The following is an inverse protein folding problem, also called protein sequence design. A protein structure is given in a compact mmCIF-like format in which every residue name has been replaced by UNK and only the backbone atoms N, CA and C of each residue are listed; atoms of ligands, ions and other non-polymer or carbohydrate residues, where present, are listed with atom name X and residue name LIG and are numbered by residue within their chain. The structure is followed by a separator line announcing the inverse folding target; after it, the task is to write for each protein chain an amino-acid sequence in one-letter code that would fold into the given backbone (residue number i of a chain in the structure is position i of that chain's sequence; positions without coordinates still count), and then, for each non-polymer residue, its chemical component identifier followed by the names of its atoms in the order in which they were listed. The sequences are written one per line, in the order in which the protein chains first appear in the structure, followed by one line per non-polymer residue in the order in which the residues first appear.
data_IF_230867051738
#
_entry.id   IF_230867051738
#
_cell.length_a   1.000
_cell.length_b   1.000
_cell.length_c   1.000
_cell.angle_alpha   90.00
_cell.angle_beta   90.00
_cell.angle_gamma   90.00
#
_symmetry.space_group_name_H-M   'P 1'
#
loop_
_entity.id
_entity.type
_entity.pdbx_description
1 polymer ?
#
# COMPACT_ATOMS: atom_id res chain seq x y z
N UNK A 1 7.23 6.28 -7.65
CA UNK A 1 7.74 5.13 -7.00
C UNK A 1 7.51 4.49 -5.88
N UNK A 2 5.97 4.37 -6.06
CA UNK A 2 5.20 3.82 -4.97
C UNK A 2 4.35 2.27 -5.28
N UNK A 3 5.32 1.18 -5.81
CA UNK A 3 5.22 -0.24 -6.01
C UNK A 3 6.26 -0.69 -5.54
N UNK A 4 6.44 -1.35 -4.26
CA UNK A 4 8.27 -2.10 -4.01
C UNK A 4 8.59 -3.26 -5.02
N UNK A 5 7.17 -3.81 -5.49
CA UNK A 5 7.24 -5.04 -5.97
C UNK A 5 6.00 -5.15 -7.20
N UNK A 6 6.18 -5.01 -8.40
CA UNK A 6 4.87 -5.44 -9.78
C UNK A 6 4.30 -6.65 -9.36
N UNK A 7 3.47 -7.31 -8.96
CA UNK A 7 3.15 -8.55 -8.98
C UNK A 7 2.06 -8.62 -9.84
N UNK A 8 2.26 -9.52 -10.83
CA UNK A 8 0.76 -9.98 -12.08
C UNK A 8 -0.11 -10.92 -11.27
N UNK A 9 -1.46 -10.01 -10.88
CA UNK A 9 -2.69 -11.01 -10.63
C UNK A 9 -3.01 -12.04 -11.35
N UNK A 10 -2.55 -12.19 -12.68
CA UNK A 10 -3.04 -12.94 -13.68
C UNK A 10 -4.21 -13.21 -14.15
N UNK A 11 -5.00 -12.17 -13.78
CA UNK A 11 -6.20 -11.68 -14.08
C UNK A 11 -5.62 -11.70 -16.23
N UNK A 12 -7.47 -11.74 -16.78
CA UNK A 12 -7.34 -11.51 -17.97
C UNK A 12 -7.04 -9.62 -18.37
N UNK A 13 -6.20 -9.60 -19.19
CA UNK A 13 -6.05 -8.40 -19.77
C UNK A 13 -6.72 -7.66 -20.63
N UNK A 14 -7.19 -6.44 -20.58
CA UNK A 14 -8.23 -5.24 -21.18
C UNK A 14 -9.43 -5.56 -20.32
N UNK A 15 -10.53 -6.20 -19.52
CA UNK A 15 -11.69 -5.77 -19.41
C UNK A 15 -11.79 -6.98 -17.41
N UNK A 16 -11.13 -5.88 -16.63
CA UNK A 16 -11.19 -6.49 -15.59
C UNK A 16 -12.69 -5.47 -15.05
N UNK A 17 -13.24 -7.35 -15.18
CA UNK A 17 -15.03 -7.48 -15.20
C UNK A 17 -14.96 -7.59 -13.06
N UNK A 18 -15.84 -6.83 -12.90
CA UNK A 18 -16.70 -6.66 -11.57
C UNK A 18 -17.50 -7.96 -11.33
N UNK A 19 -16.64 -8.75 -11.02
CA UNK A 19 -17.32 -10.30 -10.78
C UNK A 19 -16.40 -10.50 -9.33
N UNK A 20 -17.45 -11.08 -8.45
CA UNK A 20 -17.39 -11.74 -7.04
C UNK A 20 -15.90 -12.54 -6.92
N UNK A 21 -15.21 -13.06 -8.09
CA UNK A 21 -13.75 -13.65 -8.23
C UNK A 21 -12.50 -12.72 -8.10
N UNK A 22 -12.95 -11.99 -9.50
CA UNK A 22 -11.70 -10.91 -9.79
C UNK A 22 -11.77 -9.89 -8.55
N UNK A 23 -13.28 -9.79 -7.83
CA UNK A 23 -12.95 -8.58 -6.43
C UNK A 23 -12.51 -9.51 -5.48
N UNK A 24 -12.39 -10.68 -5.17
CA UNK A 24 -11.75 -11.59 -4.20
C UNK A 24 -10.09 -11.14 -4.44
N UNK A 25 -9.66 -11.70 -5.55
CA UNK A 25 -8.25 -11.36 -6.15
C UNK A 25 -7.61 -9.84 -5.97
N UNK A 26 -8.42 -8.71 -6.39
CA UNK A 26 -8.03 -7.51 -5.99
C UNK A 26 -7.90 -7.09 -4.48
N UNK A 27 -8.87 -7.35 -3.66
CA UNK A 27 -8.97 -7.40 -2.13
C UNK A 27 -7.72 -8.12 -1.80
N UNK A 28 -7.07 -9.07 -1.65
CA UNK A 28 -6.51 -9.96 -0.98
C UNK A 28 -4.93 -9.22 -1.65
N UNK A 29 -4.81 -8.56 -2.43
CA UNK A 29 -3.44 -8.33 -2.90
C UNK A 29 -3.15 -6.93 -2.59
N UNK A 30 -4.41 -6.33 -2.35
CA UNK A 30 -4.46 -4.84 -1.65
C UNK A 30 -4.81 -5.21 -0.45
N UNK A 31 -4.86 -6.18 0.76
CA UNK A 31 -5.20 -6.37 2.15
C UNK A 31 -3.33 -6.65 2.16
N UNK A 32 -3.03 -7.60 1.53
CA UNK A 32 -1.04 -8.03 1.27
C UNK A 32 -0.05 -6.68 1.42
N UNK A 33 -0.61 -5.78 0.25
CA UNK A 33 0.09 -4.35 0.29
C UNK A 33 -0.03 -3.98 1.37
N UNK A 34 -1.22 -3.90 2.16
CA UNK A 34 -1.22 -2.98 3.26
C UNK A 34 -0.74 -3.30 4.69
N UNK A 35 -0.88 -4.74 4.73
CA UNK A 35 -0.54 -5.35 6.12
C UNK A 35 1.18 -5.44 6.08
N UNK A 36 1.80 -5.13 4.66
CA UNK A 36 3.12 -5.18 4.20
C UNK A 36 3.58 -3.96 5.03
N UNK A 37 3.19 -2.45 4.35
CA UNK A 37 3.66 -1.26 4.59
C UNK A 37 3.26 -0.83 6.04
N UNK A 38 2.08 -1.66 6.62
CA UNK A 38 1.76 -1.29 7.97
C UNK A 38 2.69 -1.71 9.19
N UNK A 39 3.40 -2.83 8.80
CA UNK A 39 4.08 -3.40 9.52
C UNK A 39 5.08 -2.55 9.84
N UNK A 40 5.79 -1.97 8.44
CA UNK A 40 7.27 -0.62 8.72
C UNK A 40 6.20 0.10 9.78
N UNK A 41 5.12 0.67 10.17
CA UNK A 41 4.67 1.46 11.16
C UNK A 41 4.23 0.93 12.45
N UNK A 42 4.44 -0.18 12.50
CA UNK A 42 3.15 -0.81 13.50
C UNK A 42 2.12 -0.66 13.71
N UNK A 43 1.49 -0.71 12.69
CA UNK A 43 0.05 -0.52 12.55
C UNK A 43 -0.10 -1.44 11.65
N UNK A 44 -1.43 -2.53 11.94
CA UNK A 44 -2.18 -3.60 11.36
C UNK A 44 -2.05 -3.24 9.56
N UNK A 45 -2.43 -2.12 9.02
CA UNK A 45 -2.77 -1.70 7.29
C UNK A 45 -2.04 -0.23 7.52
N UNK A 46 -1.00 0.12 6.48
CA UNK A 46 -0.91 1.45 6.04
C UNK A 46 -0.49 1.29 4.14
N UNK A 47 -1.08 2.68 3.87
CA UNK A 47 -1.08 2.65 2.19
C UNK A 47 0.00 3.62 2.50
N UNK A 48 1.02 3.51 1.30
CA UNK A 48 2.25 3.84 0.52
C UNK A 48 1.57 5.02 0.17
N UNK A 49 2.28 6.53 -0.34
CA UNK A 49 2.05 7.54 -1.19
C UNK A 49 3.37 8.23 -1.03
N UNK A 50 3.23 8.77 -2.57
CA UNK A 50 3.93 9.51 -2.99
C UNK A 50 4.17 11.24 -3.51
N UNK A 51 5.18 12.23 -3.18
CA UNK A 51 4.90 13.42 -3.39
C UNK A 51 6.15 13.37 -4.75
N UNK A 52 5.65 14.37 -5.54
CA UNK A 52 6.70 14.91 -6.38
C UNK A 52 7.83 15.72 -5.85
N UNK A 53 7.21 16.49 -4.65
CA UNK A 53 8.34 17.63 -3.91
C UNK A 53 8.52 17.10 -2.72
N UNK A 54 9.08 17.36 -2.29
CA UNK A 54 9.60 17.39 -0.75
C UNK A 54 9.13 17.69 0.21
N UNK A 55 8.85 17.17 1.07
CA UNK A 55 7.47 17.09 1.86
C UNK A 55 8.56 17.98 3.51
N UNK A 56 8.22 18.95 3.54
CA UNK A 56 8.97 19.74 5.19
C UNK A 56 8.12 19.07 6.30
N UNK A 57 8.77 18.85 6.93
CA UNK A 57 8.24 18.07 8.39
C UNK A 57 8.68 19.08 9.89
N UNK A 58 7.87 19.91 9.73
CA UNK A 58 8.49 21.11 11.53
C UNK A 58 9.72 20.02 12.19
N UNK A 59 8.41 19.28 12.48
CA UNK A 59 9.02 18.42 14.14
C UNK A 59 8.99 16.56 13.70
N UNK A 60 10.22 15.94 13.81
CA UNK A 60 9.97 14.56 13.93
C UNK A 60 9.71 14.00 14.74
N UNK A 61 10.00 14.70 16.19
CA UNK A 61 10.21 14.00 17.30
C UNK A 61 8.39 14.39 17.68
N UNK A 62 7.74 15.20 17.04
CA UNK A 62 6.33 15.37 17.07
C UNK A 62 5.06 13.98 16.39
N UNK A 63 6.06 13.16 15.37
CA UNK A 63 5.34 12.30 14.56
C UNK A 63 5.08 11.36 15.54
N UNK A 64 3.73 10.70 15.71
CA UNK A 64 3.09 9.79 16.72
C UNK A 64 3.61 8.22 16.60
N UNK A 65 4.66 8.44 15.98
CA UNK A 65 5.67 6.99 15.52
C UNK A 65 6.81 6.82 16.54
N UNK A 66 6.83 5.96 16.94
CA UNK A 66 8.76 5.22 18.23
C UNK A 66 9.59 5.28 16.80
N UNK A 67 10.45 6.10 17.23
CA UNK A 67 12.02 6.02 16.85
C UNK A 67 12.50 4.41 17.32
N UNK A 68 13.48 3.73 16.38
CA UNK A 68 14.09 2.95 17.23
C UNK A 68 15.12 3.27 17.72
#
# INVERSE_FOLDING_TARGET
MGVTTRVNAELPDAHLHNTDETRRVVVELIRVQNAHYGSLIRAAYGEPFMTQETVRVDDVVTMGVRSI
#
